data_IF_238793637765
#
_entry.id   IF_238793637765
#
_cell.length_a   1.000
_cell.length_b   1.000
_cell.length_c   1.000
_cell.angle_alpha   90.00
_cell.angle_beta   90.00
_cell.angle_gamma   90.00
#
_symmetry.space_group_name_H-M   'P 1'
#
loop_
_entity.id
_entity.type
_entity.pdbx_description
1 polymer ?
#
# COMPACT_ATOMS: atom_id res chain seq x y z
N UNK A 1 -12.21 -7.74 -5.01
CA UNK A 1 -12.61 -8.04 -3.67
C UNK A 1 -11.70 -8.73 -2.91
N UNK A 2 -11.51 -10.22 -3.06
CA UNK A 2 -10.69 -11.48 -2.35
C UNK A 2 -9.55 -11.07 -3.23
N UNK A 3 -9.71 -11.22 -4.52
CA UNK A 3 -8.15 -11.34 -4.84
C UNK A 3 -6.84 -9.75 -4.61
N UNK A 4 -7.61 -8.84 -4.61
CA UNK A 4 -6.59 -7.84 -4.17
C UNK A 4 -6.25 -7.74 -2.43
N UNK A 5 -7.40 -8.45 -1.66
CA UNK A 5 -6.92 -8.53 -0.44
C UNK A 5 -5.80 -9.60 -0.19
N UNK A 6 -5.66 -10.60 -1.07
CA UNK A 6 -4.61 -11.65 -1.26
C UNK A 6 -2.90 -11.03 -1.61
N UNK A 7 -3.54 -9.97 -2.68
CA UNK A 7 -2.48 -9.18 -2.62
C UNK A 7 -1.94 -8.21 -2.04
N UNK A 8 -2.76 -7.58 -1.41
CA UNK A 8 -2.31 -6.61 0.20
C UNK A 8 -1.52 -7.73 1.08
N UNK A 9 -2.03 -8.50 1.52
CA UNK A 9 -1.95 -9.84 2.34
C UNK A 9 -0.26 -10.11 2.23
N UNK A 10 -0.06 -10.79 0.93
CA UNK A 10 1.47 -11.16 0.48
C UNK A 10 2.21 -10.25 0.43
N UNK A 11 2.35 -8.65 -0.04
CA UNK A 11 2.79 -7.12 0.06
C UNK A 11 3.30 -7.40 1.58
N UNK A 12 1.96 -7.45 2.44
CA UNK A 12 2.34 -7.12 4.32
C UNK A 12 3.39 -8.21 4.66
N UNK A 13 3.16 -8.98 4.70
CA UNK A 13 3.68 -10.49 5.04
C UNK A 13 5.51 -10.38 4.01
N UNK A 14 5.85 -10.31 3.23
CA UNK A 14 6.71 -10.09 2.22
C UNK A 14 7.27 -9.03 2.67
N UNK A 15 7.15 -7.78 3.17
CA UNK A 15 7.59 -7.02 3.94
C UNK A 15 8.16 -7.08 5.11
N UNK A 16 7.40 -8.06 5.89
CA UNK A 16 7.54 -8.24 7.17
C UNK A 16 8.79 -9.43 7.34
N UNK A 17 8.65 -10.20 6.46
CA UNK A 17 9.90 -11.55 6.12
C UNK A 17 11.37 -10.54 5.54
N UNK A 18 11.24 -9.38 4.73
CA UNK A 18 12.08 -8.40 4.00
C UNK A 18 12.69 -7.76 5.49
N UNK A 19 11.87 -7.29 6.14
CA UNK A 19 12.19 -7.05 7.21
C UNK A 19 13.00 -7.56 8.43
N UNK A 20 12.83 -9.33 8.96
CA UNK A 20 13.19 -9.97 9.74
C UNK A 20 14.51 -10.45 8.82
N UNK A 21 14.38 -10.54 7.61
CA UNK A 21 15.99 -10.83 7.04
C UNK A 21 17.00 -9.78 6.44
N UNK A 22 16.73 -8.24 7.06
CA UNK A 22 17.18 -7.00 6.46
C UNK A 22 18.96 -7.16 7.07
N UNK A 23 19.13 -7.60 8.85
CA UNK A 23 20.16 -7.71 9.11
C UNK A 23 21.23 -8.65 8.55
N UNK A 24 21.21 -10.05 8.02
CA UNK A 24 21.62 -11.03 7.52
C UNK A 24 21.72 -10.73 6.08
N UNK A 25 20.67 -10.14 5.76
CA UNK A 25 20.94 -9.66 4.14
C UNK A 25 21.93 -7.91 3.79
N UNK A 26 22.27 -7.48 4.66
CA UNK A 26 23.34 -5.94 4.88
C UNK A 26 24.36 -6.84 5.44
N UNK A 27 24.77 -8.09 6.24
CA UNK A 27 25.81 -8.64 6.94
C UNK A 27 26.45 -9.25 5.16
N UNK A 28 25.54 -9.86 4.35
CA UNK A 28 26.02 -10.74 2.94
C UNK A 28 25.87 -9.52 1.88
N UNK A 29 25.42 -8.53 2.21
CA UNK A 29 25.76 -7.20 1.42
C UNK A 29 27.29 -6.79 1.18
N UNK A 30 27.45 -6.82 2.75
CA UNK A 30 28.91 -6.27 3.15
C UNK A 30 30.53 -6.97 2.28
N UNK A 31 29.67 -8.69 2.58
CA UNK A 31 30.82 -9.16 1.95
C UNK A 31 31.14 -9.20 0.61
N UNK A 32 29.75 -9.05 -0.51
CA UNK A 32 29.84 -9.07 -1.62
C UNK A 32 30.39 -7.85 -1.76
N UNK A 33 30.67 -6.79 -1.00
CA UNK A 33 30.92 -5.55 -1.85
C UNK A 33 32.75 -5.64 -0.96
N UNK A 34 32.73 -6.40 -0.05
CA UNK A 34 34.41 -6.56 0.08
C UNK A 34 34.89 -7.28 -1.42
N UNK A 35 34.47 -8.63 -1.91
CA UNK A 35 34.46 -9.36 -2.67
C UNK A 35 35.01 -8.35 -3.94
N UNK A 36 33.64 -7.72 -3.97
CA UNK A 36 34.42 -6.87 -5.52
C UNK A 36 35.34 -5.80 -5.29
N UNK A 37 35.40 -5.29 -4.28
CA UNK A 37 36.90 -4.51 -3.56
C UNK A 37 38.12 -5.33 -3.62
N UNK A 38 38.43 -6.34 -3.36
CA UNK A 38 39.35 -7.82 -3.16
C UNK A 38 39.13 -8.26 -3.64
N UNK A 39 38.83 -8.88 -5.04
CA UNK A 39 38.87 -10.55 -5.81
C UNK A 39 39.47 -11.90 -5.07
N UNK A 40 39.03 -12.26 -4.49
CA UNK A 40 40.35 -13.51 -4.14
C UNK A 40 40.83 -14.26 -5.45
N UNK A 41 42.17 -13.92 -5.75
CA UNK A 41 42.91 -14.93 -6.32
C UNK A 41 42.30 -15.91 -7.33
N UNK A 42 42.56 -16.17 -8.52
CA UNK A 42 42.22 -17.50 -8.91
C UNK A 42 43.42 -18.48 -7.95
N UNK A 43 42.62 -19.57 -7.31
CA UNK A 43 43.16 -20.52 -7.17
C UNK A 43 44.66 -21.25 -7.87
N UNK A 44 45.81 -20.54 -7.39
CA UNK A 44 47.01 -20.80 -7.90
C UNK A 44 47.65 -21.91 -6.44
N UNK A 45 47.42 -22.76 -6.69
CA UNK A 45 48.28 -23.80 -5.58
C UNK A 45 49.68 -23.58 -5.30
N UNK A 46 49.67 -22.92 -3.98
CA UNK A 46 50.74 -22.76 -2.98
C UNK A 46 51.05 -22.15 -1.88
N UNK A 47 51.24 -21.80 -0.64
CA UNK A 47 51.75 -21.56 0.29
C UNK A 47 50.52 -21.44 1.25
N UNK A 48 50.60 -21.81 2.65
CA UNK A 48 49.88 -20.99 3.54
C UNK A 48 50.22 -19.44 4.26
N UNK A 49 51.17 -19.48 3.56
CA UNK A 49 51.47 -17.73 4.13
C UNK A 49 50.78 -16.34 3.82
N UNK A 50 49.69 -16.44 2.81
CA UNK A 50 49.05 -15.67 1.92
C UNK A 50 47.28 -15.76 2.50
N UNK A 51 47.05 -16.43 3.57
CA UNK A 51 45.73 -16.19 3.76
C UNK A 51 45.79 -15.07 5.39
N UNK A 52 47.13 -15.32 6.04
CA UNK A 52 46.89 -14.12 7.13
C UNK A 52 46.74 -13.12 6.56
N UNK A 53 47.65 -12.28 5.25
CA UNK A 53 47.70 -11.15 4.68
C UNK A 53 46.35 -11.14 4.18
N UNK A 54 45.91 -11.54 3.70
CA UNK A 54 44.31 -11.53 2.69
C UNK A 54 43.21 -10.86 3.82
N UNK A 55 43.29 -12.24 5.36
CA UNK A 55 42.57 -11.54 6.25
C UNK A 55 42.56 -10.08 6.35
N UNK A 56 43.68 -9.97 6.88
CA UNK A 56 44.07 -8.66 7.64
C UNK A 56 43.66 -7.16 6.58
N UNK A 57 43.90 -7.40 5.57
CA UNK A 57 43.61 -6.37 4.20
C UNK A 57 42.24 -6.63 3.98
N UNK A 58 41.26 -8.00 4.21
CA UNK A 58 39.77 -7.16 4.27
C UNK A 58 39.45 -6.84 5.13
N UNK A 59 39.64 -7.02 6.36
CA UNK A 59 39.38 -6.29 7.97
C UNK A 59 39.42 -5.45 7.27
N UNK A 60 40.84 -4.73 7.38
CA UNK A 60 41.09 -3.75 7.18
C UNK A 60 40.01 -2.45 6.13
N UNK A 61 39.84 -3.42 5.03
CA UNK A 61 38.78 -2.98 4.51
C UNK A 61 36.97 -2.79 4.90
N UNK A 62 36.79 -3.69 5.52
CA UNK A 62 35.50 -3.71 6.11
C UNK A 62 35.62 -2.73 7.42
N UNK A 63 36.72 -2.20 7.91
CA UNK A 63 36.67 -1.44 8.43
C UNK A 63 36.39 0.14 8.36
N UNK A 64 37.32 0.52 6.71
CA UNK A 64 37.18 1.63 5.97
C UNK A 64 35.59 1.66 5.65
N UNK A 65 34.57 0.60 5.72
CA UNK A 65 33.60 0.35 4.48
C UNK A 65 32.54 1.35 5.82
N UNK A 66 32.75 0.54 6.84
CA UNK A 66 31.76 0.73 8.43
C UNK A 66 31.81 2.50 9.18
N UNK A 67 33.38 2.73 8.38
CA UNK A 67 33.34 3.98 9.07
C UNK A 67 32.62 5.16 7.36
N UNK A 68 32.26 4.60 6.76
CA UNK A 68 31.45 5.06 5.06
C UNK A 68 32.66 5.87 4.66
N UNK A 69 34.00 5.57 4.74
CA UNK A 69 35.21 6.36 3.93
C UNK A 69 35.13 5.79 2.08
N UNK A 70 34.46 4.92 1.99
CA UNK A 70 34.48 4.20 0.64
C UNK A 70 32.93 4.47 0.35
N UNK A 71 32.14 5.29 0.46
CA UNK A 71 30.81 5.33 0.27
C UNK A 71 30.71 6.08 -1.46
N UNK A 72 31.91 7.27 -1.77
CA UNK A 72 31.92 7.71 -2.47
C UNK A 72 32.34 6.83 -3.88
N UNK A 73 33.20 5.82 -3.56
CA UNK A 73 33.85 4.94 -4.98
C UNK A 73 33.33 4.59 -5.50
N UNK A 74 33.45 4.13 -6.84
CA UNK A 74 32.73 3.56 -7.59
C UNK A 74 33.25 2.58 -8.07
N UNK A 75 32.44 1.36 -8.04
CA UNK A 75 32.19 -0.29 -8.51
C UNK A 75 31.26 -0.66 -9.66
N UNK A 76 31.85 -1.55 -9.83
CA UNK A 76 30.98 -2.32 -11.31
C UNK A 76 30.45 -3.47 -10.88
N UNK A 77 28.97 -2.73 -10.89
CA UNK A 77 27.73 -3.95 -10.44
C UNK A 77 27.21 -4.70 -11.76
N UNK A 78 26.99 -6.06 -11.35
CA UNK A 78 25.76 -6.67 -12.63
C UNK A 78 24.40 -6.06 -11.68
N UNK A 79 23.84 -4.82 -12.61
CA UNK A 79 22.58 -4.78 -12.56
C UNK A 79 21.44 -5.18 -13.48
N UNK A 80 20.47 -5.16 -13.21
CA UNK A 80 19.38 -5.67 -14.33
C UNK A 80 19.11 -4.21 -14.72
N UNK A 81 19.04 -4.68 -16.60
CA UNK A 81 18.80 -3.47 -17.36
C UNK A 81 16.99 -3.38 -17.14
N UNK A 82 17.06 -1.64 -16.16
CA UNK A 82 15.76 -1.62 -16.31
C UNK A 82 15.08 -1.56 -17.56
N UNK A 83 14.27 -2.23 -17.74
CA UNK A 83 13.33 -2.40 -19.43
C UNK A 83 12.92 -1.23 -19.20
N UNK A 84 13.23 -0.39 -20.00
CA UNK A 84 12.50 0.98 -20.94
C UNK A 84 11.26 0.71 -21.16
N UNK A 85 10.35 1.28 -20.30
CA UNK A 85 9.02 0.92 -20.61
C UNK A 85 8.89 1.01 -22.28
N UNK A 86 8.80 -0.22 -22.89
CA UNK A 86 8.30 -0.32 -24.43
C UNK A 86 7.28 0.75 -24.54
N UNK A 87 7.34 1.89 -24.94
CA UNK A 87 6.78 3.28 -25.42
C UNK A 87 5.04 2.32 -25.96
N UNK A 88 4.05 2.39 -25.49
CA UNK A 88 2.54 2.56 -25.46
C UNK A 88 2.35 2.77 -27.26
N UNK A 89 2.99 2.12 -28.04
CA UNK A 89 2.82 2.33 -29.80
C UNK A 89 2.27 0.65 -29.81
N UNK A 90 0.51 0.76 -29.91
CA UNK A 90 -0.17 -0.44 -30.29
C UNK A 90 -1.26 -0.91 -29.23
N UNK A 91 -2.16 -0.35 -28.89
CA UNK A 91 -2.97 -0.42 -27.80
C UNK A 91 -4.64 -0.69 -28.91
N UNK A 92 -4.30 -1.41 -29.39
CA UNK A 92 -5.59 -2.09 -30.11
C UNK A 92 -6.72 -2.46 -28.57
N UNK A 93 -7.12 -1.93 -28.32
CA UNK A 93 -8.56 -2.87 -27.20
C UNK A 93 -8.84 -3.94 -27.35
N UNK A 94 -8.24 -4.84 -26.66
CA UNK A 94 -8.54 -5.99 -26.14
C UNK A 94 -7.09 -7.34 -26.05
N UNK A 95 -6.05 -6.58 -25.97
CA UNK A 95 -4.77 -7.34 -25.76
C UNK A 95 -4.08 -7.68 -24.23
N UNK A 96 -4.68 -6.52 -23.30
CA UNK A 96 -3.85 -6.19 -21.83
C UNK A 96 -3.79 -7.74 -21.21
N UNK A 97 -4.90 -8.70 -21.14
CA UNK A 97 -4.73 -9.91 -20.34
C UNK A 97 -4.03 -10.92 -21.09
N UNK A 98 -3.47 -11.17 -22.27
CA UNK A 98 -2.46 -11.74 -23.11
C UNK A 98 -1.09 -11.14 -22.78
N UNK A 99 -1.25 -9.96 -22.95
CA UNK A 99 0.37 -9.58 -22.67
C UNK A 99 1.10 -9.73 -21.37
N UNK A 100 -0.08 -9.89 -20.31
CA UNK A 100 0.01 -9.99 -19.00
C UNK A 100 0.81 -11.74 -19.06
N UNK A 101 0.05 -12.73 -19.56
CA UNK A 101 0.32 -14.16 -19.88
C UNK A 101 1.83 -14.14 -19.96
N UNK A 102 1.49 -13.80 -21.34
CA UNK A 102 2.85 -13.75 -21.80
C UNK A 102 4.24 -13.11 -21.00
N UNK A 103 4.27 -12.37 -20.82
CA UNK A 103 5.41 -11.96 -19.58
C UNK A 103 5.55 -12.77 -18.56
N UNK A 104 4.17 -13.44 -17.82
CA UNK A 104 4.90 -14.40 -16.55
C UNK A 104 5.61 -15.64 -17.43
N UNK A 105 4.95 -15.99 -18.81
CA UNK A 105 5.58 -17.73 -18.86
C UNK A 105 6.65 -17.09 -19.91
N UNK A 106 6.93 -15.96 -20.23
CA UNK A 106 8.51 -16.28 -20.77
C UNK A 106 9.48 -14.88 -19.86
N UNK A 107 8.89 -14.26 -18.90
CA UNK A 107 9.74 -13.29 -18.20
C UNK A 107 10.61 -14.51 -17.20
N UNK A 108 10.33 -15.53 -16.96
CA UNK A 108 11.24 -16.81 -16.25
C UNK A 108 12.47 -17.25 -17.24
N UNK A 109 12.05 -17.63 -18.74
CA UNK A 109 13.17 -18.17 -19.68
C UNK A 109 13.79 -17.75 -20.19
N UNK A 110 13.54 -16.38 -19.96
CA UNK A 110 14.65 -15.39 -20.85
C UNK A 110 15.70 -14.90 -19.68
N UNK A 111 16.67 -15.39 -19.75
CA UNK A 111 18.17 -14.39 -18.84
C UNK A 111 17.80 -13.20 -19.06
N UNK A 112 17.94 -12.60 -17.67
CA UNK A 112 17.88 -10.85 -17.40
C UNK A 112 18.69 -10.88 -17.66
N UNK A 113 18.91 -9.45 -18.99
CA UNK A 113 19.94 -9.55 -19.77
C UNK A 113 20.55 -8.47 -18.22
N UNK A 114 21.71 -8.64 -17.31
CA UNK A 114 22.40 -7.72 -16.87
C UNK A 114 23.50 -7.01 -17.44
N UNK A 115 23.71 -5.74 -17.13
CA UNK A 115 24.42 -5.00 -17.44
C UNK A 115 25.32 -4.03 -16.71
N UNK A 116 26.88 -4.15 -16.67
CA UNK A 116 27.89 -3.89 -15.52
C UNK A 116 27.46 -2.17 -15.81
N UNK A 117 26.88 -1.26 -14.43
CA UNK A 117 27.36 -0.29 -14.31
C UNK A 117 27.89 0.18 -13.01
N UNK A 118 28.99 1.49 -13.35
CA UNK A 118 29.66 1.77 -12.33
C UNK A 118 28.70 2.73 -11.12
N UNK A 119 28.77 2.42 -10.20
CA UNK A 119 27.57 2.93 -9.28
C UNK A 119 28.62 3.23 -7.82
N UNK A 120 28.12 4.14 -7.42
CA UNK A 120 28.95 4.31 -5.94
C UNK A 120 28.69 3.32 -4.87
N UNK A 121 29.68 2.99 -3.81
CA UNK A 121 29.39 1.69 -3.14
C UNK A 121 28.28 1.76 -2.40
N UNK A 122 28.00 3.47 -1.66
CA UNK A 122 26.41 3.65 -1.07
C UNK A 122 25.26 2.87 -1.90
N UNK A 123 25.71 3.33 -3.14
CA UNK A 123 24.32 2.70 -3.86
C UNK A 123 24.27 1.56 -3.96
N UNK A 124 25.59 1.10 -4.46
CA UNK A 124 25.59 -0.54 -4.66
C UNK A 124 25.33 -1.34 -3.57
N UNK A 125 25.54 -0.77 -2.10
CA UNK A 125 25.41 -1.73 -0.88
C UNK A 125 23.93 -1.87 -0.41
N UNK A 126 23.31 -0.35 -1.06
CA UNK A 126 21.68 -0.84 -1.06
C UNK A 126 20.67 -1.57 -1.88
N UNK A 127 21.50 -1.62 -3.08
CA UNK A 127 21.09 -2.52 -4.08
C UNK A 127 21.25 -3.84 -3.67
N UNK A 128 22.31 -4.04 -3.38
CA UNK A 128 22.76 -5.83 -2.76
C UNK A 128 22.01 -6.03 -1.49
N UNK A 129 21.75 -5.27 -0.53
CA UNK A 129 20.72 -5.62 0.72
C UNK A 129 19.57 -5.88 -0.22
N UNK A 130 19.27 -4.97 -0.67
CA UNK A 130 17.58 -5.99 -1.42
C UNK A 130 17.72 -6.99 -2.39
N UNK A 131 19.09 -7.14 -2.77
CA UNK A 131 19.13 -8.55 -3.80
C UNK A 131 19.44 -9.22 -2.85
N UNK A 132 20.05 -9.47 -1.61
CA UNK A 132 20.06 -10.47 -0.67
C UNK A 132 18.34 -10.98 0.09
N UNK A 133 18.33 -9.73 0.33
CA UNK A 133 16.75 -9.92 1.30
C UNK A 133 15.95 -10.85 0.69
N UNK A 134 16.03 -10.34 -1.15
CA UNK A 134 15.21 -11.14 -1.82
C UNK A 134 15.33 -12.93 -2.12
N UNK A 135 16.83 -13.23 -2.10
CA UNK A 135 16.87 -14.55 -2.00
C UNK A 135 16.73 -15.37 -0.44
N UNK A 136 16.81 -14.80 0.39
CA UNK A 136 16.58 -15.18 1.74
C UNK A 136 15.46 -14.91 1.56
N UNK A 137 13.89 -14.68 1.54
CA UNK A 137 12.83 -14.49 1.69
C UNK A 137 12.13 -16.13 0.88
N UNK A 138 11.82 -17.29 1.43
CA UNK A 138 11.18 -17.91 0.85
C UNK A 138 9.72 -17.56 0.68
N UNK A 139 9.12 -17.17 -0.74
CA UNK A 139 8.34 -17.16 -1.09
C UNK A 139 6.84 -18.27 -0.92
N UNK A 140 7.05 -19.34 -0.78
CA UNK A 140 6.25 -20.41 -0.64
C UNK A 140 6.03 -20.42 0.83
N UNK A 141 6.86 -19.69 1.97
CA UNK A 141 6.20 -19.65 2.53
C UNK A 141 5.14 -18.06 2.67
N UNK A 142 5.82 -17.64 2.02
CA UNK A 142 5.15 -16.05 2.33
C UNK A 142 3.85 -15.68 1.99
N UNK A 143 3.27 -16.84 0.64
CA UNK A 143 2.37 -17.02 0.00
C UNK A 143 1.67 -18.05 1.57
N UNK A 144 1.64 -18.67 1.90
CA UNK A 144 1.37 -19.36 2.81
C UNK A 144 0.96 -19.10 3.86
N UNK A 145 1.64 -18.06 4.58
CA UNK A 145 1.47 -17.24 5.93
C UNK A 145 0.51 -16.10 5.63
N UNK A 146 0.64 -15.75 4.40
CA UNK A 146 -0.69 -14.92 3.75
C UNK A 146 -1.68 -15.21 3.71
N UNK A 147 -2.20 -16.13 2.99
CA UNK A 147 -3.48 -17.05 2.92
C UNK A 147 -4.05 -17.13 4.05
N UNK A 148 -3.40 -18.11 4.58
CA UNK A 148 -3.56 -17.79 6.50
C UNK A 148 -4.04 -17.15 7.12
N UNK A 149 -3.49 -15.73 6.68
CA UNK A 149 -3.33 -14.53 7.52
C UNK A 149 -5.22 -14.05 7.12
N UNK A 150 -5.43 -14.05 5.72
CA UNK A 150 -6.33 -13.74 5.48
C UNK A 150 -7.67 -14.36 5.77
N UNK A 151 -7.20 -16.10 5.25
CA UNK A 151 -8.55 -17.09 6.09
C UNK A 151 -8.88 -16.99 7.18
N UNK A 152 -8.30 -16.26 8.20
CA UNK A 152 -8.07 -16.46 9.58
C UNK A 152 -8.71 -14.93 10.14
N UNK A 153 -8.27 -13.43 9.76
CA UNK A 153 -8.16 -12.52 10.29
C UNK A 153 -8.33 -11.32 9.33
N UNK A 154 -9.17 -11.68 7.96
CA UNK A 154 -9.21 -11.08 7.15
C UNK A 154 -10.55 -9.92 7.52
N UNK A 155 -9.82 -8.89 7.10
CA UNK A 155 -11.69 -8.04 7.13
C UNK A 155 -12.11 -7.56 5.96
N UNK A 156 -12.92 -7.10 5.52
CA UNK A 156 -13.81 -6.62 4.04
C UNK A 156 -14.63 -5.24 4.94
N UNK A 157 -14.65 -4.59 4.08
CA UNK A 157 -15.74 -3.31 4.12
C UNK A 157 -16.29 -3.41 2.67
N UNK A 158 -17.48 -3.38 2.39
CA UNK A 158 -18.65 -3.14 1.94
C UNK A 158 -19.23 -1.83 1.87
N UNK A 159 -18.95 -1.09 1.07
CA UNK A 159 -19.56 0.75 1.48
C UNK A 159 -20.68 0.93 0.59
N UNK A 160 -21.38 1.46 1.40
CA UNK A 160 -22.59 1.85 -0.11
C UNK A 160 -23.89 0.76 -0.29
N UNK A 161 -23.65 -0.08 0.97
CA UNK A 161 -24.76 -1.51 0.64
C UNK A 161 -26.32 -0.77 0.60
N UNK A 162 -26.42 0.61 1.15
CA UNK A 162 -27.61 1.20 0.22
C UNK A 162 -28.24 0.90 -1.05
N UNK A 163 -27.30 1.12 -1.98
CA UNK A 163 -27.15 1.73 -2.95
C UNK A 163 -27.69 0.30 -3.66
N UNK A 164 -27.69 -0.99 -3.52
CA UNK A 164 -27.99 -2.34 -4.09
C UNK A 164 -29.74 -2.67 -3.28
N UNK A 165 -29.79 -2.40 -2.35
CA UNK A 165 -30.89 -2.21 -1.12
C UNK A 165 -32.25 -1.87 -2.04
N UNK A 166 -32.22 -0.83 -2.81
CA UNK A 166 -33.54 -0.32 -3.56
C UNK A 166 -33.99 -0.98 -4.46
N UNK A 167 -35.44 -1.14 -3.94
CA UNK A 167 -36.63 -1.78 -4.99
C UNK A 167 -36.98 -0.76 -5.54
N UNK A 168 -36.07 0.32 -6.45
CA UNK A 168 -36.70 0.91 -7.89
C UNK A 168 -36.54 0.33 -9.21
N UNK A 169 -37.94 -0.57 -9.39
CA UNK A 169 -38.10 -0.94 -10.86
C UNK A 169 -37.72 0.19 -11.83
N UNK A 170 -36.20 0.98 -12.09
CA UNK A 170 -35.84 1.55 -13.36
C UNK A 170 -36.04 0.27 -14.29
N UNK A 171 -36.92 0.85 -15.36
CA UNK A 171 -36.99 -0.21 -16.90
C UNK A 171 -35.55 0.51 -17.42
N UNK A 172 -34.84 -0.49 -17.28
CA UNK A 172 -33.42 -0.70 -18.37
C UNK A 172 -32.61 -1.69 -18.34
N UNK A 173 -31.71 -1.59 -19.20
CA UNK A 173 -30.84 -2.83 -19.41
C UNK A 173 -29.48 -3.00 -18.51
N UNK A 174 -29.90 -2.24 -17.03
CA UNK A 174 -28.67 -2.32 -16.06
C UNK A 174 -29.02 -3.55 -15.28
N UNK A 175 -27.78 -4.09 -14.74
CA UNK A 175 -27.40 -4.94 -13.79
C UNK A 175 -28.27 -4.95 -12.46
N UNK A 176 -29.17 -5.87 -12.43
CA UNK A 176 -29.97 -5.84 -11.67
C UNK A 176 -29.66 -5.82 -9.94
N UNK A 177 -30.19 -4.67 -9.32
CA UNK A 177 -29.52 -4.40 -8.35
C UNK A 177 -29.54 -5.79 -6.83
N UNK A 178 -30.47 -6.68 -7.47
CA UNK A 178 -30.75 -7.94 -6.60
C UNK A 178 -29.42 -9.01 -7.08
N UNK A 179 -29.18 -8.89 -8.70
CA UNK A 179 -28.37 -9.78 -8.66
C UNK A 179 -26.92 -9.81 -8.23
N UNK A 180 -26.58 -7.77 -8.21
CA UNK A 180 -25.45 -7.79 -7.37
C UNK A 180 -25.17 -8.49 -5.99
N UNK A 181 -26.54 -8.51 -5.35
CA UNK A 181 -26.67 -8.85 -3.93
C UNK A 181 -26.44 -10.56 -3.99
N UNK A 182 -27.05 -11.14 -5.00
CA UNK A 182 -26.80 -12.51 -5.33
C UNK A 182 -25.60 -12.77 -5.84
N UNK A 183 -24.60 -12.18 -6.60
CA UNK A 183 -22.83 -12.41 -6.61
C UNK A 183 -22.36 -11.82 -4.83
N UNK A 184 -22.72 -11.23 -4.38
CA UNK A 184 -22.00 -11.11 -3.27
C UNK A 184 -21.93 -12.24 -1.78
N UNK A 185 -23.52 -12.89 -2.01
CA UNK A 185 -23.83 -13.33 -0.89
C UNK A 185 -22.64 -15.01 -0.40
N UNK A 186 -22.46 -15.62 -1.78
CA UNK A 186 -21.97 -16.46 -1.89
C UNK A 186 -20.15 -16.40 -1.03
N UNK A 187 -19.49 -15.88 -1.69
CA UNK A 187 -18.96 -14.64 -0.61
C UNK A 187 -18.95 -14.40 0.86
N UNK A 188 -19.74 -14.05 1.65
CA UNK A 188 -20.03 -13.74 2.48
C UNK A 188 -20.68 -14.89 3.04
N UNK A 189 -21.31 -16.31 2.89
CA UNK A 189 -21.37 -17.28 2.97
C UNK A 189 -20.23 -18.04 4.16
N UNK A 190 -19.70 -18.14 2.91
CA UNK A 190 -18.17 -18.84 2.77
C UNK A 190 -18.29 -19.81 1.38
N UNK A 191 -17.25 -19.08 1.09
CA UNK A 191 -16.49 -20.12 -0.26
C UNK A 191 -14.93 -20.22 -0.46
N UNK A 192 -14.60 -20.94 -1.69
CA UNK A 192 -13.45 -20.80 -2.22
C UNK A 192 -12.97 -20.20 -3.17
N UNK A 193 -12.60 -19.28 -2.97
CA UNK A 193 -12.09 -18.47 -4.16
C UNK A 193 -10.68 -18.67 -4.92
N UNK A 194 -10.49 -18.84 -6.36
CA UNK A 194 -9.27 -19.25 -6.95
C UNK A 194 -8.30 -17.76 -6.91
N UNK A 195 -7.43 -17.65 -6.73
CA UNK A 195 -6.56 -16.69 -6.92
C UNK A 195 -5.18 -17.22 -7.80
N UNK A 196 -4.29 -16.38 -8.01
CA UNK A 196 -3.21 -16.43 -8.65
C UNK A 196 -2.02 -16.74 -7.78
N UNK A 197 -2.56 -16.80 -6.29
CA UNK A 197 -1.55 -17.56 -5.35
C UNK A 197 -2.03 -18.71 -4.95
N UNK A 198 -2.87 -19.13 -5.15
CA UNK A 198 -3.92 -20.54 -4.60
C UNK A 198 -4.92 -19.91 -4.22
N UNK A 199 -5.75 -21.29 -3.34
CA UNK A 199 -7.30 -20.72 -3.30
C UNK A 199 -7.44 -20.02 -1.89
N UNK A 200 -8.57 -19.38 -1.46
CA UNK A 200 -8.10 -18.48 -0.38
C UNK A 200 -9.77 -19.26 -0.22
N UNK A 201 -10.18 -19.29 1.45
CA UNK A 201 -11.41 -19.74 1.73
C UNK A 201 -12.11 -18.37 2.48
N UNK A 202 -13.40 -18.10 2.57
CA UNK A 202 -13.94 -16.49 2.73
C UNK A 202 -14.70 -16.95 4.01
N UNK A 203 -14.69 -18.25 5.11
CA UNK A 203 -15.78 -18.75 5.90
C UNK A 203 -15.19 -17.71 6.92
N UNK A 204 -13.82 -17.64 7.53
CA UNK A 204 -13.65 -16.67 8.92
C UNK A 204 -13.10 -15.41 8.41
N UNK A 205 -13.42 -14.97 7.03
CA UNK A 205 -13.56 -13.59 7.09
C UNK A 205 -14.55 -12.53 7.70
N UNK A 206 -14.12 -11.36 7.89
CA UNK A 206 -15.21 -10.50 8.80
C UNK A 206 -15.53 -9.41 7.50
N UNK A 207 -16.85 -9.27 7.57
CA UNK A 207 -17.09 -8.55 6.61
C UNK A 207 -18.13 -7.73 7.40
N UNK A 208 -17.74 -6.28 7.04
CA UNK A 208 -18.32 -4.98 7.64
C UNK A 208 -18.62 -4.29 6.16
N UNK A 209 -20.29 -4.06 6.58
CA UNK A 209 -21.33 -3.34 5.52
C UNK A 209 -21.80 -2.29 6.19
N UNK A 210 -21.61 -0.73 5.20
CA UNK A 210 -22.02 0.23 5.69
C UNK A 210 -22.75 1.09 4.53
N UNK A 211 -23.83 1.46 5.23
CA UNK A 211 -24.64 2.50 4.39
C UNK A 211 -25.50 3.55 5.07
N UNK A 212 -26.07 4.60 3.90
CA UNK A 212 -26.36 5.88 4.84
C UNK A 212 -28.25 5.63 4.85
N UNK A 213 -28.50 4.02 4.07
CA UNK A 213 -29.92 4.27 4.21
C UNK A 213 -31.05 4.98 3.92
N UNK A 214 -30.85 6.28 3.28
CA UNK A 214 -31.57 7.48 3.13
C UNK A 214 -32.83 6.90 2.54
N UNK A 215 -32.81 6.55 1.15
CA UNK A 215 -34.14 5.98 0.35
C UNK A 215 -34.28 4.53 0.93
N UNK A 216 -34.04 3.98 1.24
CA UNK A 216 -33.80 2.54 1.44
C UNK A 216 -33.88 1.82 3.05
N UNK A 217 -34.09 0.70 3.70
CA UNK A 217 -33.72 0.23 4.88
C UNK A 217 -33.05 -1.06 4.84
N UNK A 218 -32.05 -1.27 5.72
CA UNK A 218 -31.54 -2.80 5.50
C UNK A 218 -32.46 -3.43 5.04
N UNK A 219 -33.94 -4.03 5.56
CA UNK A 219 -34.90 -4.93 5.48
C UNK A 219 -35.09 -4.81 3.75
N UNK A 220 -34.96 -3.79 3.20
CA UNK A 220 -34.71 -3.76 1.84
C UNK A 220 -33.54 -4.89 1.02
N UNK A 221 -32.98 -5.12 1.97
CA UNK A 221 -31.53 -6.51 1.33
C UNK A 221 -32.34 -8.29 1.03
N UNK A 222 -32.03 -8.83 0.11
CA UNK A 222 -32.78 -9.85 -0.14
C UNK A 222 -32.70 -10.40 1.77
N UNK A 223 -33.33 -11.60 1.79
CA UNK A 223 -33.33 -12.28 3.45
C UNK A 223 -32.13 -12.81 3.59
N UNK A 224 -31.64 -13.73 2.61
CA UNK A 224 -30.46 -13.88 2.94
C UNK A 224 -29.19 -13.64 3.30
N UNK A 225 -29.32 -12.27 2.74
CA UNK A 225 -28.48 -11.11 2.91
C UNK A 225 -28.41 -10.52 4.15
N UNK A 226 -29.07 -10.24 4.54
CA UNK A 226 -30.00 -9.73 6.30
C UNK A 226 -29.64 -11.13 7.34
N UNK A 227 -29.51 -12.03 6.80
CA UNK A 227 -29.38 -13.58 8.04
C UNK A 227 -27.70 -13.52 8.03
N UNK A 228 -27.32 -12.63 6.76
CA UNK A 228 -25.21 -12.65 6.64
C UNK A 228 -24.51 -11.37 8.16
N UNK A 229 -25.96 -9.84 7.64
CA UNK A 229 -25.47 -9.21 9.02
C UNK A 229 -26.33 -9.06 9.70
N UNK A 230 -26.41 -9.55 11.08
CA UNK A 230 -27.30 -10.16 11.97
C UNK A 230 -26.87 -8.47 13.04
N UNK A 231 -25.55 -7.96 13.00
CA UNK A 231 -25.06 -7.13 13.90
C UNK A 231 -25.29 -5.87 13.32
N UNK A 232 -26.75 -5.37 13.59
CA UNK A 232 -26.21 -3.55 13.10
C UNK A 232 -26.09 -2.63 14.03
N UNK A 233 -25.62 -1.69 13.54
CA UNK A 233 -25.45 -0.06 14.83
C UNK A 233 -25.74 0.70 13.76
N UNK A 234 -26.07 1.75 14.63
CA UNK A 234 -26.58 3.06 14.19
C UNK A 234 -25.58 3.71 14.52
N UNK A 235 -25.16 5.00 13.81
CA UNK A 235 -23.89 5.47 14.31
C UNK A 235 -24.87 6.97 14.28
N UNK A 236 -24.61 7.83 15.65
CA UNK A 236 -24.99 9.28 15.69
C UNK A 236 -24.72 9.70 14.75
N UNK A 237 -25.29 11.40 14.36
CA UNK A 237 -24.54 12.45 13.89
C UNK A 237 -23.28 12.84 14.73
N UNK A 238 -22.42 13.45 14.37
CA UNK A 238 -21.83 14.51 15.14
C UNK A 238 -21.53 15.20 15.69
N UNK A 239 -21.45 15.10 17.11
CA UNK A 239 -21.51 16.86 18.30
C UNK A 239 -21.02 18.25 17.83
N UNK A 240 -20.84 19.31 18.28
CA UNK A 240 -19.60 20.05 18.14
C UNK A 240 -18.25 19.48 18.65
N UNK A 241 -18.66 18.88 19.89
CA UNK A 241 -17.24 18.72 20.40
C UNK A 241 -16.48 16.89 19.36
N UNK A 242 -17.44 16.42 18.98
CA UNK A 242 -16.66 15.50 17.85
C UNK A 242 -16.11 16.39 16.56
N UNK A 243 -16.69 17.20 16.08
CA UNK A 243 -16.17 18.06 15.19
C UNK A 243 -14.55 18.84 15.06
N UNK A 244 -14.67 19.21 16.83
CA UNK A 244 -13.54 20.17 17.39
C UNK A 244 -12.44 18.86 17.44
N UNK A 245 -12.15 17.92 18.28
CA UNK A 245 -11.66 16.79 18.39
C UNK A 245 -10.92 15.88 16.92
N UNK A 246 -12.02 16.22 15.61
CA UNK A 246 -11.33 15.50 14.78
C UNK A 246 -10.80 16.98 13.67
N UNK A 247 -10.82 18.17 13.84
CA UNK A 247 -10.03 18.76 13.36
C UNK A 247 -8.85 19.38 13.74
N UNK A 248 -8.37 18.67 14.77
CA UNK A 248 -7.50 19.20 15.98
C UNK A 248 -6.51 17.83 16.46
N UNK A 249 -7.40 16.77 16.73
CA UNK A 249 -6.50 16.02 17.44
C UNK A 249 -5.21 15.51 16.69
N UNK A 250 -6.08 14.30 15.57
CA UNK A 250 -5.39 13.38 14.52
C UNK A 250 -3.62 13.95 14.10
N UNK A 251 -2.90 13.17 13.93
CA UNK A 251 -1.80 13.47 13.61
C UNK A 251 -1.90 14.21 12.57
N UNK A 252 -2.63 13.68 11.27
CA UNK A 252 -3.14 14.16 10.45
C UNK A 252 -4.44 15.50 10.38
N UNK A 253 -4.61 16.08 11.23
CA UNK A 253 -5.41 16.81 11.68
C UNK A 253 -6.21 18.21 10.38
N UNK A 254 -7.50 18.32 9.71
CA UNK A 254 -7.35 19.49 8.67
C UNK A 254 -6.75 20.39 9.10
N UNK A 255 -6.64 21.43 10.01
CA UNK A 255 -5.86 22.31 10.10
C UNK A 255 -4.35 22.41 9.70
N UNK A 256 -4.15 21.02 10.04
CA UNK A 256 -2.33 20.66 10.08
C UNK A 256 -2.15 21.02 8.83
N UNK A 257 -2.97 20.15 7.67
CA UNK A 257 -3.25 20.17 6.37
C UNK A 257 -2.65 21.83 6.01
N UNK A 258 -3.72 21.93 5.96
CA UNK A 258 -4.04 23.69 5.11
C UNK A 258 -2.75 24.47 5.56
N UNK A 259 -2.36 24.52 7.24
CA UNK A 259 -1.29 25.35 7.83
C UNK A 259 0.40 24.92 6.91
N UNK A 260 0.30 23.46 6.62
CA UNK A 260 1.03 22.92 5.76
C UNK A 260 1.13 23.41 4.42
N UNK A 261 -0.38 22.91 3.74
CA UNK A 261 -0.30 23.81 2.41
C UNK A 261 -0.02 25.16 2.39
N UNK A 262 -0.43 26.03 2.67
CA UNK A 262 -0.28 27.82 2.56
C UNK A 262 1.19 28.04 3.27
N UNK A 263 1.79 27.30 3.41
CA UNK A 263 3.48 27.28 3.88
C UNK A 263 4.25 26.87 2.73
N UNK A 264 3.68 26.30 1.82
CA UNK A 264 4.31 26.41 0.46
C UNK A 264 4.31 26.74 -0.33
N UNK A 265 3.68 28.04 -0.07
CA UNK A 265 3.54 29.22 -0.64
C UNK A 265 4.18 30.55 -0.13
N UNK A 266 4.89 30.33 1.15
CA UNK A 266 5.27 31.08 1.81
C UNK A 266 4.28 32.18 3.05
N UNK A 267 3.03 31.47 2.91
CA UNK A 267 1.91 31.75 3.99
C UNK A 267 2.13 31.23 5.23
N UNK A 268 1.76 32.14 6.29
CA UNK A 268 1.68 31.77 7.79
C UNK A 268 0.68 31.49 7.94
N UNK A 269 -0.25 30.66 8.45
CA UNK A 269 -1.65 30.19 8.49
C UNK A 269 -1.89 30.15 10.07
N UNK A 270 -2.22 30.82 10.63
CA UNK A 270 -3.08 30.86 11.87
C UNK A 270 -4.18 30.38 12.49
N UNK A 271 -4.53 29.47 13.14
CA UNK A 271 -5.70 29.70 13.73
C UNK A 271 -6.06 29.60 15.29
N UNK A 272 -6.83 30.69 15.67
CA UNK A 272 -6.97 30.75 16.87
C UNK A 272 -8.05 29.88 17.46
N UNK A 273 -8.25 29.90 18.62
CA UNK A 273 -8.89 28.72 19.57
C UNK A 273 -10.73 29.02 19.52
N UNK A 274 -10.62 30.07 19.67
CA UNK A 274 -12.20 30.84 19.15
C UNK A 274 -12.43 30.53 17.19
N UNK A 275 -11.95 30.66 16.81
CA UNK A 275 -11.42 30.32 15.30
C UNK A 275 -12.28 28.58 15.18
N UNK A 276 -11.27 27.74 15.38
CA UNK A 276 -11.72 26.78 15.47
C UNK A 276 -13.31 26.50 16.42
N UNK A 277 -12.93 26.78 17.10
CA UNK A 277 -15.04 26.71 17.78
C UNK A 277 -15.89 26.95 16.78
N UNK A 278 -16.19 28.43 16.07
CA UNK A 278 -16.99 28.46 15.33
C UNK A 278 -16.70 27.91 13.99
N UNK A 279 -15.65 27.30 13.32
CA UNK A 279 -15.74 26.55 12.36
C UNK A 279 -16.74 25.31 12.42
N UNK A 280 -16.74 24.86 13.49
CA UNK A 280 -16.96 23.48 14.14
C UNK A 280 -18.63 23.43 14.28
N UNK A 281 -18.76 24.91 15.16
CA UNK A 281 -20.59 24.98 15.21
C UNK A 281 -20.82 25.67 14.00
N UNK A 282 -20.25 26.20 12.64
CA UNK A 282 -20.76 26.36 11.50
C UNK A 282 -21.01 25.20 10.91
N UNK A 283 -20.19 24.14 11.07
CA UNK A 283 -20.07 22.67 10.36
C UNK A 283 -21.14 21.87 10.50
N UNK A 284 -21.45 21.58 12.66
CA UNK A 284 -22.62 21.27 13.15
C UNK A 284 -24.09 21.56 12.17
N UNK A 285 -24.15 22.97 12.36
CA UNK A 285 -25.38 23.38 11.67
C UNK A 285 -25.76 23.48 10.71
N UNK A 286 -24.93 23.28 9.64
CA UNK A 286 -24.77 22.91 7.94
C UNK A 286 -25.31 21.78 7.87
N UNK A 287 -24.69 20.71 8.65
CA UNK A 287 -25.01 19.25 8.76
C UNK A 287 -26.60 18.95 8.98
N UNK A 288 -26.76 19.75 10.53
CA UNK A 288 -28.37 20.06 10.45
C UNK A 288 -29.48 20.41 9.82
N UNK A 289 -29.29 21.61 9.25
CA UNK A 289 -29.35 22.28 8.07
C UNK A 289 -29.56 21.49 6.70
N UNK A 290 -28.74 21.19 6.32
CA UNK A 290 -28.67 20.23 5.00
C UNK A 290 -28.58 18.71 5.16
N UNK A 291 -28.36 18.36 4.01
CA UNK A 291 -27.55 17.04 3.90
C UNK A 291 -26.60 16.70 4.14
N UNK A 292 -26.82 15.59 5.98
CA UNK A 292 -26.00 15.54 6.73
C UNK A 292 -24.28 14.35 5.85
N UNK A 293 -23.54 15.41 5.96
CA UNK A 293 -22.56 14.62 5.15
C UNK A 293 -20.92 14.31 5.93
N UNK A 294 -21.06 13.84 7.58
CA UNK A 294 -20.28 14.04 8.26
C UNK A 294 -19.28 15.07 8.66
N UNK A 295 -18.34 14.30 8.86
CA UNK A 295 -17.04 15.36 8.91
C UNK A 295 -16.35 15.59 7.33
N UNK A 296 -16.77 15.19 6.01
CA UNK A 296 -16.69 15.90 4.98
C UNK A 296 -17.06 17.31 5.55
N UNK A 297 -18.10 17.89 6.15
CA UNK A 297 -18.81 19.34 6.16
C UNK A 297 -17.34 20.53 6.96
N UNK A 298 -16.19 19.74 7.54
CA UNK A 298 -15.52 20.41 7.88
C UNK A 298 -14.48 20.69 6.39
N UNK A 299 -14.18 20.01 5.48
CA UNK A 299 -13.32 20.48 4.56
C UNK A 299 -14.33 21.42 3.68
N UNK A 300 -15.44 21.35 3.55
CA UNK A 300 -16.19 22.10 2.50
C UNK A 300 -16.38 23.70 3.16
N UNK A 301 -16.13 23.44 4.57
CA UNK A 301 -16.22 25.27 5.53
C UNK A 301 -15.12 25.67 5.38
N UNK A 302 -13.77 24.37 5.77
CA UNK A 302 -12.37 25.23 5.28
C UNK A 302 -11.77 25.60 4.21
N UNK A 303 -12.65 24.95 2.73
CA UNK A 303 -12.21 25.59 1.46
C UNK A 303 -13.16 26.68 1.00
N UNK A 304 -14.17 27.04 1.40
CA UNK A 304 -14.75 28.30 1.74
C UNK A 304 -14.48 29.62 2.50
N UNK A 305 -13.78 29.20 3.72
CA UNK A 305 -13.01 29.99 4.74
C UNK A 305 -11.96 30.52 4.19
N UNK A 306 -10.89 29.62 3.18
CA UNK A 306 -9.78 29.78 2.37
C UNK A 306 -9.51 29.66 1.39
N UNK A 307 -10.88 30.42 1.07
CA UNK A 307 -10.43 30.55 -0.41
C UNK A 307 -10.30 31.53 -1.21
N UNK A 308 -10.46 32.42 -1.08
CA UNK A 308 -9.48 34.20 -1.18
C UNK A 308 -8.40 33.91 -0.92
N UNK A 309 -8.11 33.44 0.31
CA UNK A 309 -6.50 33.53 0.82
C UNK A 309 -5.48 32.66 -0.26
N UNK A 310 -6.35 31.43 -0.20
CA UNK A 310 -5.50 30.10 -1.31
C UNK A 310 -5.88 30.99 -2.96
N UNK A 311 -6.20 31.57 -3.24
CA UNK A 311 -6.31 31.98 -4.76
C UNK A 311 -5.64 33.44 -4.73
N UNK A 312 -5.37 33.72 -3.86
CA UNK A 312 -4.19 34.84 -3.61
C UNK A 312 -3.36 34.63 -2.88
N UNK A 313 -2.40 33.83 -2.84
CA UNK A 313 -1.30 33.03 -2.07
C UNK A 313 0.00 33.01 -3.29
N UNK A 314 -0.63 32.91 -4.22
CA UNK A 314 0.86 32.76 -5.44
C UNK A 314 1.26 34.21 -5.91
N UNK A 315 0.51 35.51 -5.45
CA UNK A 315 0.46 36.90 -6.09
C UNK A 315 1.45 37.07 -4.63
#
# INVERSE_FOLDING_TARGET
MIRDLTELSINMVKKEEQESVKEKAAIMAEERILDILLPAPKRQVDTQNNNEVEDHSREKLRARFRDGKLNEKLVELDMPERALPIIEVFSAQGMEEMDMQIRDLFGNILPKKTKKRKVKIKDAYEFLIQEESKKLIDMDKVVKDAIERIEQSGIIFLDEIDKIASRDQIHGPDVSREGVQRDILPIVEGTTVTTKYGMVKTDHILFIAAGAFHMSKPSDLIPELQGRFPIRVNLDPLTKDDFYRIITEPDNALIKQYKALLNTENINLEFEEEAIKEITEISQKINEMTENIGARRLYTVMEKLLEDISYSAPD
#
